data_IF_607034500652
#
_entry.id   IF_607034500652
#
_cell.length_a   1.000
_cell.length_b   1.000
_cell.length_c   1.000
_cell.angle_alpha   90.00
_cell.angle_beta   90.00
_cell.angle_gamma   90.00
#
_symmetry.space_group_name_H-M   'P 1'
#
loop_
_entity.id
_entity.type
_entity.pdbx_description
1 polymer ?
#
# COMPACT_ATOMS: atom_id res chain seq x y z
N UNK A 1 -8.31 -9.05 28.39
CA UNK A 1 -8.45 -9.12 29.88
C UNK A 1 -7.90 -10.35 30.45
N UNK A 2 -8.45 -11.49 29.69
CA UNK A 2 -8.30 -13.06 30.87
C UNK A 2 -6.71 -13.42 30.46
N UNK A 3 -6.04 -13.40 29.36
CA UNK A 3 -4.67 -13.43 29.12
C UNK A 3 -3.67 -12.29 29.99
N UNK A 4 -3.89 -11.73 30.23
CA UNK A 4 -3.28 -10.03 31.19
C UNK A 4 -3.57 -10.79 32.87
N UNK A 5 -4.75 -11.23 33.06
CA UNK A 5 -5.27 -11.89 34.60
C UNK A 5 -4.65 -13.14 34.84
N UNK A 6 -3.83 -13.63 33.65
CA UNK A 6 -3.12 -15.07 33.73
C UNK A 6 -1.63 -14.52 33.59
N UNK A 7 -1.38 -13.55 33.91
CA UNK A 7 0.23 -13.20 33.87
C UNK A 7 0.48 -12.44 33.04
N UNK A 8 0.14 -12.59 31.54
CA UNK A 8 0.98 -12.04 30.71
C UNK A 8 1.13 -10.33 30.76
N UNK A 9 2.61 -10.09 30.49
CA UNK A 9 2.90 -8.68 30.65
C UNK A 9 2.83 -7.83 29.19
N UNK A 10 3.16 -8.80 28.10
CA UNK A 10 3.07 -8.40 26.83
C UNK A 10 2.35 -9.27 25.98
N UNK A 11 1.36 -8.31 25.10
CA UNK A 11 0.81 -9.50 24.31
C UNK A 11 1.11 -9.11 22.38
N UNK A 12 1.16 -10.33 21.88
CA UNK A 12 1.47 -10.42 20.70
C UNK A 12 0.52 -10.63 19.31
N UNK A 13 0.30 -9.59 18.64
CA UNK A 13 -1.03 -9.62 18.12
C UNK A 13 -0.75 -9.69 16.76
N UNK A 14 -0.65 -10.42 16.05
CA UNK A 14 -1.01 -10.98 15.07
C UNK A 14 -1.86 -10.52 13.86
N UNK A 15 -2.24 -9.79 12.86
CA UNK A 15 -3.38 -9.65 12.37
C UNK A 15 -3.52 -9.40 10.60
N UNK A 16 -4.10 -9.64 9.65
CA UNK A 16 -4.66 -9.16 8.32
C UNK A 16 -5.79 -8.52 8.24
N UNK A 17 -5.21 -6.93 8.80
CA UNK A 17 -6.12 -5.59 8.68
C UNK A 17 -5.67 -5.00 7.39
N UNK A 18 -6.59 -4.71 6.60
CA UNK A 18 -6.85 -4.34 5.53
C UNK A 18 -6.73 -2.47 5.10
N UNK A 19 -5.75 -2.21 4.05
CA UNK A 19 -5.66 -0.47 4.43
C UNK A 19 -6.71 -0.42 4.21
N UNK A 20 -7.19 0.98 4.76
CA UNK A 20 -7.98 1.82 4.64
C UNK A 20 -7.65 3.22 5.41
N UNK A 21 -7.51 4.35 4.49
CA UNK A 21 -7.90 6.03 4.99
C UNK A 21 -7.79 6.60 6.19
N UNK A 22 -6.61 6.67 6.76
CA UNK A 22 -6.97 7.23 8.13
C UNK A 22 -7.23 6.18 9.46
N UNK A 23 -7.06 5.20 8.71
CA UNK A 23 -7.20 3.56 9.62
C UNK A 23 -5.97 3.68 10.80
N UNK A 24 -4.49 3.87 10.50
CA UNK A 24 -3.51 4.39 11.23
C UNK A 24 -3.56 4.68 12.46
N UNK A 25 -4.62 5.95 12.42
CA UNK A 25 -4.40 6.87 13.46
C UNK A 25 -5.64 6.25 14.75
N UNK A 26 -7.06 5.35 14.12
CA UNK A 26 -7.78 4.53 14.67
C UNK A 26 -7.13 3.47 15.48
N UNK A 27 -6.09 2.44 14.60
CA UNK A 27 -5.96 1.64 15.31
C UNK A 27 -4.78 1.85 16.17
N UNK A 28 -4.04 3.11 16.36
CA UNK A 28 -3.05 3.60 17.14
C UNK A 28 -3.90 3.91 18.66
N UNK A 29 -5.07 4.45 18.55
CA UNK A 29 -5.99 4.80 19.62
C UNK A 29 -6.48 3.93 20.10
N UNK A 30 -7.09 2.57 19.64
CA UNK A 30 -7.14 1.42 20.10
C UNK A 30 -6.62 0.93 20.80
N UNK A 31 -5.17 0.59 19.97
CA UNK A 31 -4.01 0.01 20.73
C UNK A 31 -3.68 0.77 22.38
N UNK A 32 -3.57 2.03 22.30
CA UNK A 32 -3.02 3.21 23.74
C UNK A 32 -4.25 2.69 24.67
N UNK A 33 -5.63 2.80 24.29
CA UNK A 33 -6.52 2.25 25.15
C UNK A 33 -6.24 0.85 25.77
N UNK A 34 -6.27 -0.35 24.76
CA UNK A 34 -5.88 -1.38 25.47
C UNK A 34 -4.91 -1.60 26.32
N UNK A 35 -3.79 -1.04 25.95
CA UNK A 35 -3.18 -1.22 26.47
C UNK A 35 -2.65 -0.41 28.06
N UNK A 36 -3.15 0.92 28.17
CA UNK A 36 -3.82 1.53 29.42
C UNK A 36 -4.88 0.93 30.26
N UNK A 37 -5.70 0.18 29.53
CA UNK A 37 -6.69 -0.43 30.44
C UNK A 37 -6.33 -1.57 30.84
N UNK A 38 -5.09 -2.69 30.17
CA UNK A 38 -4.90 -3.47 30.88
C UNK A 38 -3.48 -3.70 31.33
N UNK A 39 -2.78 -2.72 31.86
CA UNK A 39 -1.01 -2.58 31.74
C UNK A 39 -0.41 -3.17 31.31
N UNK A 40 -0.54 -4.22 30.21
CA UNK A 40 0.13 -5.08 29.50
C UNK A 40 0.75 -3.77 28.08
N UNK A 41 1.79 -4.62 27.49
CA UNK A 41 2.80 -3.19 26.11
C UNK A 41 1.77 -4.73 25.08
N UNK A 42 1.70 -4.47 23.94
CA UNK A 42 1.01 -5.13 22.73
C UNK A 42 2.42 -4.63 21.56
N UNK A 43 2.95 -5.71 20.90
CA UNK A 43 3.43 -5.58 19.79
C UNK A 43 2.20 -5.92 18.48
N UNK A 44 1.72 -5.54 18.21
CA UNK A 44 0.76 -5.71 16.60
C UNK A 44 1.64 -5.45 15.58
N UNK A 45 1.37 -6.84 14.78
CA UNK A 45 2.33 -7.13 13.88
C UNK A 45 0.79 -7.26 12.71
N UNK A 46 1.36 -6.66 11.71
CA UNK A 46 -0.04 -6.61 10.82
C UNK A 46 0.61 -6.78 9.21
N UNK A 47 0.26 -7.54 8.65
CA UNK A 47 0.62 -7.94 6.95
C UNK A 47 0.68 -7.05 6.03
N UNK A 48 1.55 -7.50 5.47
CA UNK A 48 2.26 -6.74 4.14
C UNK A 48 1.70 -7.25 2.58
N UNK A 49 0.80 -6.65 2.13
CA UNK A 49 0.96 -6.86 0.54
C UNK A 49 -0.68 -7.00 0.07
N UNK A 50 -0.54 -7.16 -1.26
CA UNK A 50 -1.87 -7.43 -1.91
C UNK A 50 -2.57 -9.02 -2.28
N UNK A 51 -3.98 -9.14 -1.40
CA UNK A 51 -4.59 -10.21 -1.50
C UNK A 51 -6.07 -10.29 -2.37
N UNK A 52 -6.20 -10.80 -3.51
CA UNK A 52 -7.88 -10.21 -4.14
C UNK A 52 -7.93 -8.45 -4.15
N UNK A 53 -8.68 -8.18 -3.95
CA UNK A 53 -9.76 -6.83 -3.27
C UNK A 53 -8.64 -6.02 -2.31
N UNK A 54 -7.93 -6.61 -1.91
CA UNK A 54 -7.80 -6.73 -0.41
C UNK A 54 -6.19 -5.86 -0.48
N UNK A 55 -5.25 -4.74 0.27
CA UNK A 55 -4.10 -4.60 0.05
C UNK A 55 -4.42 -4.54 2.07
N UNK A 56 -2.76 -4.85 2.20
CA UNK A 56 -2.40 -5.10 3.79
C UNK A 56 -1.77 -3.31 3.62
N UNK A 57 -1.54 -2.91 5.08
CA UNK A 57 -0.27 -1.99 5.16
C UNK A 57 0.97 -2.38 5.81
N UNK A 58 0.81 -2.95 6.69
CA UNK A 58 1.96 -3.65 7.76
C UNK A 58 1.61 -2.84 8.41
N UNK A 59 2.66 -1.67 8.58
CA UNK A 59 2.66 -0.57 9.38
C UNK A 59 2.79 -0.69 10.80
N UNK A 60 3.26 -1.74 11.03
CA UNK A 60 2.91 -2.78 12.89
C UNK A 60 3.96 -1.73 13.35
N UNK A 61 3.19 -1.87 14.65
CA UNK A 61 3.70 -1.12 15.64
C UNK A 61 3.67 -2.03 17.22
N UNK A 62 4.51 -0.83 18.07
CA UNK A 62 4.41 -1.72 19.43
C UNK A 62 3.81 -0.32 20.56
N UNK A 63 3.08 -0.79 21.42
CA UNK A 63 2.24 0.06 22.68
C UNK A 63 2.96 -0.22 23.84
N UNK A 64 3.74 0.37 24.49
CA UNK A 64 4.01 0.35 25.61
C UNK A 64 2.51 0.47 26.89
N UNK A 65 2.71 -0.73 27.84
CA UNK A 65 2.02 -0.99 28.92
C UNK A 65 1.28 0.49 29.59
N UNK A 66 1.69 1.54 29.09
CA UNK A 66 0.97 2.78 29.79
C UNK A 66 0.69 4.07 28.43
N UNK A 67 0.56 2.91 27.48
CA UNK A 67 -0.18 3.75 25.96
C UNK A 67 0.88 4.45 25.04
N UNK A 68 1.53 4.56 25.38
CA UNK A 68 2.20 5.20 23.76
C UNK A 68 2.61 3.92 23.31
N UNK A 69 1.47 4.66 21.93
CA UNK A 69 2.35 4.26 20.43
C UNK A 69 3.60 4.39 20.00
N UNK A 70 4.19 3.23 19.60
CA UNK A 70 5.28 3.87 18.53
C UNK A 70 5.77 3.17 16.78
N UNK A 71 5.53 3.88 16.11
CA UNK A 71 5.70 2.97 14.44
C UNK A 71 6.79 2.39 14.72
N UNK A 72 6.82 1.06 14.29
CA UNK A 72 8.11 -0.26 14.26
C UNK A 72 8.35 -0.14 12.53
N UNK A 73 7.32 -0.36 11.62
CA UNK A 73 7.32 -0.68 10.38
C UNK A 73 7.25 0.38 9.79
N UNK A 74 7.60 0.11 8.56
CA UNK A 74 6.94 1.49 7.62
C UNK A 74 5.85 0.58 6.64
N UNK A 75 4.98 1.64 5.81
CA UNK A 75 3.86 0.78 5.80
C UNK A 75 4.35 0.59 3.82
N UNK A 76 3.74 -0.35 3.31
CA UNK A 76 3.82 -1.53 2.54
C UNK A 76 5.17 -2.10 2.27
N UNK A 77 6.03 -1.98 3.17
CA UNK A 77 7.19 -2.62 2.98
C UNK A 77 7.47 -4.03 3.86
N UNK A 78 7.97 -4.99 3.43
CA UNK A 78 8.41 -6.38 4.07
C UNK A 78 9.63 -5.98 4.40
N UNK A 79 9.55 -6.10 5.82
CA UNK A 79 11.09 -5.91 7.07
C UNK A 79 11.00 -7.02 8.14
N UNK A 80 11.94 -7.34 8.58
CA UNK A 80 12.22 -7.69 9.85
C UNK A 80 12.64 -6.86 10.87
N UNK A 81 12.06 -6.54 11.88
CA UNK A 81 11.97 -5.67 12.68
C UNK A 81 12.84 -6.77 14.19
N UNK A 82 13.08 -6.03 15.03
CA UNK A 82 13.84 -6.48 16.25
C UNK A 82 14.24 -5.42 17.32
N UNK A 83 12.97 -5.59 18.05
CA UNK A 83 12.84 -4.90 19.57
C UNK A 83 13.03 -5.23 20.76
N UNK A 84 13.86 -4.59 21.17
CA UNK A 84 13.76 -5.17 22.72
C UNK A 84 12.39 -5.00 24.03
N UNK A 85 12.47 -5.81 24.73
CA UNK A 85 11.07 -5.54 25.69
C UNK A 85 11.70 -5.51 27.08
N UNK A 86 11.46 -4.46 28.19
CA UNK A 86 11.65 -4.46 29.53
C UNK A 86 10.37 -4.94 29.95
N UNK A 87 10.61 -5.91 30.53
CA UNK A 87 9.49 -6.64 31.28
C UNK A 87 9.06 -6.18 32.86
N UNK A 88 9.65 -5.63 33.33
CA UNK A 88 9.74 -4.77 34.30
C UNK A 88 8.90 -3.33 34.36
N UNK A 89 9.71 -2.76 33.04
CA UNK A 89 9.35 -1.02 32.66
C UNK A 89 7.97 -1.43 31.99
N UNK A 90 7.73 -2.51 31.64
CA UNK A 90 6.22 -2.91 30.37
C UNK A 90 6.64 -1.94 29.47
N UNK A 91 7.72 -1.84 29.43
CA UNK A 91 8.16 -0.96 27.84
C UNK A 91 9.29 -1.74 26.64
N UNK A 92 8.77 -1.20 25.34
CA UNK A 92 10.00 -1.10 24.48
C UNK A 92 10.85 -0.70 24.39
N UNK A 93 11.82 -0.82 24.25
CA UNK A 93 13.15 -0.30 23.93
C UNK A 93 13.61 0.09 22.46
N UNK A 94 14.00 1.34 22.49
CA UNK A 94 13.72 1.33 20.83
C UNK A 94 15.71 1.31 20.53
N UNK A 95 15.65 0.32 19.49
CA UNK A 95 17.10 0.17 18.62
C UNK A 95 16.80 1.77 17.69
N UNK A 96 15.60 1.85 17.17
CA UNK A 96 15.31 3.00 16.11
C UNK A 96 13.65 2.95 15.82
N UNK A 97 13.12 3.40 16.40
CA UNK A 97 11.75 4.11 16.16
C UNK A 97 11.67 4.48 14.77
N UNK A 98 10.62 3.87 13.73
CA UNK A 98 10.55 4.36 12.52
C UNK A 98 9.90 5.73 12.54
N UNK A 99 10.09 7.21 12.01
CA UNK A 99 9.93 8.30 11.70
C UNK A 99 8.91 7.65 10.24
N UNK A 100 8.02 7.67 10.96
CA UNK A 100 6.74 6.90 9.47
C UNK A 100 6.50 8.51 8.58
N UNK A 101 7.19 9.98 9.06
CA UNK A 101 7.10 11.28 8.04
C UNK A 101 5.58 11.52 8.07
N UNK A 102 5.14 12.83 7.45
CA UNK A 102 4.13 13.40 7.43
C UNK A 102 3.95 12.49 5.62
N UNK A 103 3.81 11.17 5.60
CA UNK A 103 3.42 11.06 4.62
C UNK A 103 1.89 11.18 4.11
N UNK A 104 1.33 11.70 3.03
CA UNK A 104 0.21 12.40 2.94
C UNK A 104 -0.80 10.92 2.73
N UNK A 105 -2.40 11.14 2.83
CA UNK A 105 -3.23 9.99 2.46
C UNK A 105 -3.23 9.81 1.08
N UNK A 106 -2.75 10.64 0.13
CA UNK A 106 -2.88 10.30 -1.28
C UNK A 106 -1.66 9.32 -1.66
N UNK A 107 -0.13 9.78 -0.75
CA UNK A 107 0.82 9.19 -0.94
C UNK A 107 0.58 7.69 -0.47
N UNK A 108 0.45 7.40 0.25
CA UNK A 108 -0.06 6.19 1.12
C UNK A 108 -1.34 5.56 0.16
N UNK A 109 -2.36 5.82 -0.73
CA UNK A 109 -3.43 5.70 -1.32
C UNK A 109 -2.61 5.23 -2.37
N UNK A 110 -1.63 5.94 -3.32
CA UNK A 110 -0.55 5.66 -3.91
C UNK A 110 0.48 4.11 -4.16
N UNK A 111 0.64 4.40 -3.25
CA UNK A 111 1.46 2.71 -2.77
C UNK A 111 0.68 1.69 -2.39
N UNK A 112 -0.48 2.11 -1.84
CA UNK A 112 -1.70 0.68 -1.55
C UNK A 112 -1.84 -0.11 -2.68
N UNK A 113 -2.26 1.13 -3.65
CA UNK A 113 -2.89 0.93 -5.30
C UNK A 113 -1.78 -0.15 -6.30
N UNK A 114 -0.36 0.62 -5.88
CA UNK A 114 0.87 0.10 -6.77
C UNK A 114 1.32 -1.50 -5.98
N UNK A 115 1.56 -1.44 -4.91
CA UNK A 115 1.81 -2.42 -3.70
C UNK A 115 0.27 -3.73 -4.26
N UNK A 116 -0.88 -3.43 -4.40
CA UNK A 116 -2.04 -4.50 -5.59
C UNK A 116 -1.64 -4.88 -6.34
N UNK A 117 -1.19 -3.71 -7.31
CA UNK A 117 -1.47 -4.34 -8.62
C UNK A 117 0.42 -5.07 -8.24
N UNK A 118 1.24 -4.79 -7.89
CA UNK A 118 2.51 -5.51 -7.99
C UNK A 118 2.07 -6.89 -7.36
N UNK A 119 1.40 -7.17 -6.38
CA UNK A 119 1.04 -8.40 -5.64
C UNK A 119 0.05 -9.22 -6.50
N UNK A 120 -1.07 -8.45 -7.13
CA UNK A 120 -2.01 -9.34 -8.00
C UNK A 120 -0.63 -10.42 -9.25
N UNK A 121 -0.24 -8.99 -9.47
CA UNK A 121 0.72 -9.41 -11.30
C UNK A 121 1.63 -10.71 -10.76
N UNK A 122 2.76 -10.46 -9.41
CA UNK A 122 3.23 -11.49 -8.67
C UNK A 122 2.61 -12.82 -8.61
N UNK A 123 1.82 -12.97 -7.98
CA UNK A 123 1.16 -13.80 -8.20
C UNK A 123 0.18 -15.46 -8.57
N UNK A 124 -0.39 -14.19 -10.00
CA UNK A 124 -0.75 -14.61 -10.64
C UNK A 124 0.35 -14.91 -11.99
N UNK A 125 1.50 -14.84 -11.63
CA UNK A 125 2.87 -14.85 -13.14
C UNK A 125 2.20 -14.18 -13.83
N UNK A 126 1.78 -12.87 -13.66
CA UNK A 126 2.17 -11.48 -14.84
C UNK A 126 3.07 -11.22 -14.55
N UNK A 127 3.63 -11.24 -15.67
CA UNK A 127 4.96 -10.63 -16.31
C UNK A 127 4.85 -8.98 -16.82
N UNK A 128 3.66 -8.75 -17.86
CA UNK A 128 3.67 -7.82 -18.48
C UNK A 128 2.18 -7.59 -18.62
N UNK A 129 1.38 -6.05 -18.67
CA UNK A 129 0.40 -5.02 -18.59
C UNK A 129 0.18 -4.62 -19.55
N UNK A 130 -0.97 -4.43 -20.00
CA UNK A 130 -1.81 -3.99 -20.93
C UNK A 130 -3.21 -2.98 -20.45
N UNK A 131 -2.81 -2.07 -21.06
CA UNK A 131 -4.10 -1.06 -20.80
C UNK A 131 -4.68 -0.19 -21.85
N UNK A 132 -5.88 0.15 -21.93
CA UNK A 132 -6.27 1.35 -22.73
C UNK A 132 -5.97 2.75 -22.47
N UNK A 133 -5.57 3.51 -23.34
CA UNK A 133 -4.73 4.93 -23.05
C UNK A 133 -5.80 5.85 -24.28
N UNK A 134 -6.97 6.65 -23.53
CA UNK A 134 -7.92 7.24 -24.04
C UNK A 134 -7.37 8.55 -24.11
N UNK A 135 -6.33 9.51 -23.35
CA UNK A 135 -5.68 10.67 -23.35
C UNK A 135 -6.39 11.65 -22.22
N UNK A 136 -7.69 10.66 -21.41
CA UNK A 136 -8.44 10.95 -20.45
C UNK A 136 -7.35 11.34 -19.07
N UNK A 137 -7.61 11.55 -17.42
CA UNK A 137 -6.91 11.69 -16.57
C UNK A 137 -7.31 10.29 -15.95
N UNK A 138 -8.36 9.78 -15.94
CA UNK A 138 -8.23 8.31 -15.85
C UNK A 138 -7.46 7.47 -16.02
N UNK A 139 -7.29 7.47 -17.62
CA UNK A 139 -6.12 6.05 -18.08
C UNK A 139 -4.96 6.69 -17.66
N UNK A 140 -4.69 7.98 -17.70
CA UNK A 140 -4.04 8.60 -17.41
C UNK A 140 -3.19 7.93 -16.32
N UNK A 141 -3.90 8.36 -15.07
CA UNK A 141 -3.28 7.94 -13.65
C UNK A 141 -3.49 6.34 -13.48
N UNK A 142 -3.85 5.40 -14.21
CA UNK A 142 -4.01 3.99 -14.39
C UNK A 142 -2.53 3.50 -15.07
N UNK A 143 -2.02 3.92 -16.20
CA UNK A 143 -1.24 4.46 -16.95
C UNK A 143 0.26 4.43 -15.68
N UNK A 144 0.43 5.82 -14.90
CA UNK A 144 1.59 6.04 -14.01
C UNK A 144 1.31 5.09 -13.00
N UNK A 145 0.00 4.25 -12.53
CA UNK A 145 0.34 3.23 -11.14
C UNK A 145 0.76 1.92 -11.92
N UNK A 146 0.34 1.67 -13.11
CA UNK A 146 0.97 0.33 -13.83
C UNK A 146 2.50 0.77 -13.89
N UNK A 147 2.97 1.79 -14.08
CA UNK A 147 4.58 1.87 -14.63
C UNK A 147 4.97 2.01 -13.10
N UNK A 148 4.59 2.52 -12.26
CA UNK A 148 5.41 2.30 -10.74
C UNK A 148 5.48 0.77 -10.20
N UNK A 149 3.90 0.25 -10.79
CA UNK A 149 3.87 -1.30 -10.42
C UNK A 149 4.57 -2.11 -10.68
N UNK A 150 5.07 -1.87 -12.18
CA UNK A 150 5.53 -3.00 -12.90
C UNK A 150 6.75 -2.85 -13.91
N UNK A 151 7.71 -1.75 -13.26
CA UNK A 151 8.14 -0.65 -14.44
C UNK A 151 7.83 -0.74 -15.84
N UNK A 152 8.09 0.28 -16.40
CA UNK A 152 7.84 0.61 -17.92
C UNK A 152 7.82 -0.05 -18.84
N UNK A 153 9.31 -1.39 -19.01
CA UNK A 153 9.19 -1.89 -19.90
C UNK A 153 8.46 -3.19 -19.64
N UNK A 154 7.28 -3.25 -19.16
CA UNK A 154 6.57 -4.35 -18.80
C UNK A 154 5.35 -3.92 -18.82
N UNK A 155 5.17 -2.45 -19.15
CA UNK A 155 3.81 -1.84 -19.38
C UNK A 155 3.54 -1.58 -20.88
N UNK A 156 2.65 -1.48 -21.37
CA UNK A 156 2.01 -1.63 -22.94
C UNK A 156 0.93 -0.93 -23.04
N UNK A 157 0.89 0.77 -23.12
CA UNK A 157 -0.62 1.25 -23.29
C UNK A 157 -1.19 1.31 -24.96
N UNK A 158 -2.40 1.00 -24.54
CA UNK A 158 -2.91 0.76 -26.28
C UNK A 158 -3.79 2.32 -26.23
N UNK A 159 -4.10 2.71 -27.40
CA UNK A 159 -4.73 3.62 -28.11
C UNK A 159 -5.75 2.74 -29.04
N UNK A 160 -6.86 3.33 -29.07
CA UNK A 160 -8.07 2.68 -29.92
C UNK A 160 -8.22 3.68 -31.02
N UNK A 161 -8.03 4.42 -31.68
CA UNK A 161 -8.46 5.67 -32.60
C UNK A 161 -9.63 5.11 -33.63
N UNK A 162 -10.46 5.71 -33.49
CA UNK A 162 -11.41 5.57 -34.27
C UNK A 162 -11.08 7.04 -34.92
N UNK A 163 -12.48 7.82 -36.28
CA UNK A 163 -12.83 9.06 -37.00
C UNK A 163 -13.57 9.62 -35.98
N UNK A 164 -13.74 8.83 -35.34
CA UNK A 164 -14.59 9.96 -33.93
C UNK A 164 -13.63 10.88 -32.73
N UNK A 165 -12.23 9.88 -32.57
CA UNK A 165 -11.38 10.28 -31.62
C UNK A 165 -11.01 11.17 -31.67
N UNK A 166 -10.84 12.18 -31.44
CA UNK A 166 -10.40 13.89 -31.16
C UNK A 166 -8.66 13.80 -31.45
N UNK A 167 -7.83 14.59 -32.27
CA UNK A 167 -6.81 14.41 -32.23
C UNK A 167 -5.75 14.88 -30.52
N UNK A 168 -6.43 15.62 -30.20
CA UNK A 168 -5.76 16.31 -28.93
C UNK A 168 -6.08 15.38 -28.20
N UNK A 169 -6.36 13.92 -27.82
CA UNK A 169 -6.65 12.73 -26.79
C UNK A 169 -5.54 12.41 -27.42
N UNK A 170 -5.19 12.26 -28.55
CA UNK A 170 -4.04 11.33 -29.32
C UNK A 170 -2.44 11.69 -28.93
N UNK A 171 -2.63 12.70 -28.76
CA UNK A 171 -1.12 13.59 -28.61
C UNK A 171 -1.03 13.79 -27.28
N UNK A 172 -1.95 13.82 -26.06
CA UNK A 172 -1.81 13.46 -25.06
C UNK A 172 -1.71 11.99 -24.51
N UNK A 173 -2.40 11.40 -25.15
CA UNK A 173 -2.00 9.77 -24.76
C UNK A 173 -0.14 9.54 -25.09
N UNK A 174 0.32 10.28 -26.63
CA UNK A 174 1.54 10.07 -26.82
C UNK A 174 2.60 10.75 -25.76
N UNK A 175 2.50 11.82 -25.13
CA UNK A 175 3.14 12.66 -24.53
C UNK A 175 3.39 12.08 -23.20
N UNK A 176 2.17 11.50 -22.55
CA UNK A 176 2.22 10.79 -21.50
C UNK A 176 2.81 9.45 -21.11
N UNK A 177 2.74 8.91 -22.42
CA UNK A 177 3.11 7.07 -22.28
C UNK A 177 4.87 7.53 -22.78
N UNK A 178 4.86 8.62 -23.10
CA UNK A 178 6.47 8.70 -23.66
C UNK A 178 7.44 9.77 -22.38
N UNK A 179 6.23 10.40 -21.45
CA UNK A 179 7.02 10.96 -20.58
C UNK A 179 7.26 9.91 -19.51
N UNK A 180 6.47 8.74 -19.19
CA UNK A 180 6.86 7.40 -18.43
C UNK A 180 7.69 6.40 -18.95
N UNK A 181 8.28 6.84 -20.01
CA UNK A 181 8.77 6.10 -20.65
C UNK A 181 7.97 4.04 -21.25
N UNK A 182 6.96 4.49 -21.10
CA UNK A 182 6.07 3.47 -21.42
C UNK A 182 5.86 3.05 -23.30
N UNK A 183 5.43 1.52 -23.05
CA UNK A 183 5.52 1.54 -24.98
C UNK A 183 3.94 1.47 -25.52
N UNK A 184 4.11 2.79 -26.13
CA UNK A 184 2.26 2.89 -26.90
C UNK A 184 2.34 2.48 -27.99
N UNK A 185 1.21 1.56 -28.33
CA UNK A 185 0.89 0.77 -29.27
C UNK A 185 -0.52 1.06 -30.10
N UNK A 186 -0.68 1.28 -31.16
CA UNK A 186 -2.08 2.23 -32.21
C UNK A 186 -2.78 0.96 -32.67
N UNK A 187 -4.32 0.12 -32.35
CA UNK A 187 -4.83 -0.56 -32.66
C UNK A 187 -6.27 0.43 -33.51
N UNK A 188 -6.26 0.80 -34.89
CA UNK A 188 -7.76 1.26 -35.02
C UNK A 188 -8.55 0.36 -35.05
N UNK A 189 -9.78 1.06 -34.31
CA UNK A 189 -11.04 -0.38 -34.18
C UNK A 189 -12.35 0.50 -35.48
N UNK A 190 -11.87 1.09 -36.65
CA UNK A 190 -12.53 1.57 -37.90
C UNK A 190 -12.74 0.33 -38.44
N UNK A 191 -12.72 -0.81 -38.29
CA UNK A 191 -12.93 -1.62 -39.15
C UNK A 191 -14.14 -2.46 -38.64
N UNK A 192 -14.25 -2.01 -37.29
CA UNK A 192 -15.31 -2.57 -36.40
C UNK A 192 -16.69 -1.72 -36.80
N UNK A 193 -16.64 -0.42 -37.07
CA UNK A 193 -18.28 0.12 -37.63
C UNK A 193 -18.41 0.16 -38.93
N UNK A 194 -18.02 -0.97 -39.83
CA UNK A 194 -18.60 -1.47 -41.01
C UNK A 194 -19.31 -2.95 -40.58
#
# INVERSE_FOLDING_TARGET
ADTVRAGAQMVVVPKASPYERGKHAQRDAVLAARTRESGAAIAYLNVVGGQDALVFDGASVVADGDGNVHPAAAAFVDQWLVVDYDGQSRRFLPHVWMDDGDESMDALAWRAVTRGIQDYCRKNGFKKVWLGLSGGIDSALVLALAVDAMGAENVTAVRLPSRYTAGLSNDLAAEQCQALGGKLEAVSIEPAFK
#
